data_IF_708476228921
#
_entry.id   IF_708476228921
#
_cell.length_a   1.000
_cell.length_b   1.000
_cell.length_c   1.000
_cell.angle_alpha   90.00
_cell.angle_beta   90.00
_cell.angle_gamma   90.00
#
_symmetry.space_group_name_H-M   'P 1'
#
loop_
_entity.id
_entity.type
_entity.pdbx_description
1 polymer ?
#
# COMPACT_ATOMS: atom_id res chain seq x y z
N UNK A 1 -39.86 -24.89 -18.55
CA UNK A 1 -39.38 -24.96 -18.37
C UNK A 1 -38.28 -24.35 -18.49
N UNK A 2 -37.93 -24.19 -18.28
CA UNK A 2 -36.98 -23.92 -18.12
C UNK A 2 -35.78 -23.45 -17.70
N UNK A 3 -35.40 -22.82 -17.60
CA UNK A 3 -35.27 -21.94 -16.99
C UNK A 3 -33.79 -21.91 -16.42
N UNK A 4 -33.49 -22.68 -16.88
CA UNK A 4 -31.97 -22.71 -16.02
C UNK A 4 -30.87 -22.10 -16.86
N UNK A 5 -31.03 -21.34 -17.55
CA UNK A 5 -29.37 -21.10 -17.75
C UNK A 5 -28.98 -20.03 -16.89
N UNK A 6 -29.74 -19.39 -15.92
CA UNK A 6 -29.14 -18.69 -14.85
C UNK A 6 -27.87 -18.23 -14.59
N UNK A 7 -27.34 -19.99 -14.08
CA UNK A 7 -26.66 -20.36 -13.16
C UNK A 7 -25.37 -20.03 -13.79
N UNK A 8 -24.90 -19.79 -14.76
CA UNK A 8 -23.55 -20.01 -15.26
C UNK A 8 -22.93 -18.63 -14.91
N UNK A 9 -23.59 -17.71 -15.02
CA UNK A 9 -23.39 -16.19 -15.14
C UNK A 9 -22.66 -15.80 -13.10
N UNK A 10 -22.77 -16.51 -12.49
CA UNK A 10 -22.21 -16.21 -11.47
C UNK A 10 -20.56 -16.40 -11.19
N UNK A 11 -20.44 -17.53 -11.78
CA UNK A 11 -19.09 -17.74 -11.66
C UNK A 11 -17.84 -16.55 -12.18
N UNK A 12 -18.18 -15.99 -13.65
CA UNK A 12 -17.17 -15.64 -13.95
C UNK A 12 -17.02 -14.35 -13.42
N UNK A 13 -17.70 -13.64 -12.14
CA UNK A 13 -17.43 -12.88 -11.27
C UNK A 13 -16.56 -12.90 -10.62
N UNK A 14 -16.46 -14.34 -9.66
CA UNK A 14 -15.64 -14.81 -8.79
C UNK A 14 -14.36 -14.51 -9.43
N UNK A 15 -13.87 -14.94 -10.38
CA UNK A 15 -12.81 -14.66 -10.94
C UNK A 15 -12.11 -13.73 -11.25
N UNK A 16 -13.01 -12.21 -11.45
CA UNK A 16 -12.14 -11.18 -11.77
C UNK A 16 -11.68 -10.72 -10.39
N UNK A 17 -12.84 -10.74 -9.37
CA UNK A 17 -12.50 -10.13 -7.79
C UNK A 17 -11.08 -11.35 -7.47
N UNK A 18 -10.93 -12.36 -7.51
CA UNK A 18 -9.98 -12.91 -6.97
C UNK A 18 -8.68 -12.16 -8.18
N UNK A 19 -8.52 -12.15 -9.30
CA UNK A 19 -7.29 -11.96 -10.07
C UNK A 19 -6.53 -10.23 -9.34
N UNK A 20 -7.59 -9.57 -8.69
CA UNK A 20 -7.32 -8.19 -8.14
C UNK A 20 -6.61 -8.38 -6.94
N UNK A 21 -7.07 -9.27 -6.22
CA UNK A 21 -6.67 -9.39 -4.98
C UNK A 21 -4.92 -9.10 -4.99
N UNK A 22 -4.17 -9.81 -5.44
CA UNK A 22 -2.60 -9.75 -5.85
C UNK A 22 -2.38 -8.41 -6.47
N UNK A 23 -2.94 -7.66 -6.58
CA UNK A 23 -2.12 -6.55 -7.90
C UNK A 23 -1.68 -5.62 -6.11
N UNK A 24 0.22 -5.25 -5.84
CA UNK A 24 0.26 -4.35 -4.76
C UNK A 24 0.33 -2.85 -5.43
N UNK A 25 -0.20 -2.09 -4.93
CA UNK A 25 -0.17 -0.67 -5.42
C UNK A 25 0.86 -0.17 -5.79
N UNK A 26 1.22 0.61 -7.03
CA UNK A 26 2.33 1.14 -7.59
C UNK A 26 2.47 2.78 -7.32
N UNK A 27 3.06 3.23 -6.48
CA UNK A 27 3.29 4.73 -5.99
C UNK A 27 3.17 5.43 -7.21
N UNK A 28 4.02 5.43 -8.03
CA UNK A 28 4.56 5.72 -9.11
C UNK A 28 2.99 6.07 -10.37
N UNK A 29 2.26 5.74 -9.84
CA UNK A 29 0.71 5.94 -10.50
C UNK A 29 -0.10 6.47 -9.78
N UNK A 30 0.62 7.13 -8.41
CA UNK A 30 -0.77 7.40 -7.50
C UNK A 30 -0.33 8.88 -7.55
N UNK A 31 -1.33 9.76 -7.00
CA UNK A 31 -0.66 10.99 -6.47
C UNK A 31 -0.18 11.17 -5.21
N UNK A 32 0.42 12.18 -4.54
CA UNK A 32 0.71 11.76 -3.58
C UNK A 32 -0.44 11.72 -2.25
N UNK A 33 -1.44 12.80 -2.73
CA UNK A 33 -2.78 12.35 -1.73
C UNK A 33 -3.09 11.25 -1.38
N UNK A 34 -3.37 10.58 -2.98
CA UNK A 34 -4.05 9.13 -2.95
C UNK A 34 -2.99 8.17 -2.24
N UNK A 35 -1.58 8.51 -1.83
CA UNK A 35 -0.68 7.74 -1.68
C UNK A 35 -0.65 7.50 -0.06
N UNK A 36 -1.34 9.08 0.43
CA UNK A 36 -1.34 9.22 1.92
C UNK A 36 -2.61 8.50 2.55
N UNK A 37 -3.39 8.97 1.49
CA UNK A 37 -5.34 8.21 2.17
C UNK A 37 -5.17 6.67 1.82
N UNK A 38 -4.56 6.27 1.01
CA UNK A 38 -4.25 4.51 1.16
C UNK A 38 -3.53 3.83 2.33
N UNK A 39 -2.12 4.88 3.16
CA UNK A 39 -1.88 4.82 3.63
C UNK A 39 -2.29 4.81 5.20
N UNK A 40 -3.61 5.76 5.24
CA UNK A 40 -4.02 6.19 6.34
C UNK A 40 -4.94 5.35 6.47
N UNK A 41 -5.54 4.59 5.22
CA UNK A 41 -6.77 3.91 5.59
C UNK A 41 -6.57 2.21 5.94
N UNK A 42 -5.69 1.81 5.74
CA UNK A 42 -4.95 0.43 5.46
C UNK A 42 -4.08 1.01 6.90
N UNK A 43 -3.45 1.60 7.47
CA UNK A 43 -2.75 1.78 8.68
C UNK A 43 -1.06 1.28 7.96
N UNK A 44 -0.96 0.54 7.38
CA UNK A 44 -0.07 -0.02 6.55
C UNK A 44 -0.01 -0.83 5.19
N UNK A 45 0.76 -0.43 4.44
CA UNK A 45 0.58 -1.06 3.06
C UNK A 45 2.26 -1.30 2.36
N UNK A 46 2.28 -2.45 1.69
CA UNK A 46 3.50 -2.45 0.94
C UNK A 46 2.94 -1.75 -0.40
N UNK A 47 3.83 -0.73 -0.74
CA UNK A 47 3.77 0.01 -2.32
C UNK A 47 4.80 -0.53 -3.17
N UNK A 48 4.48 -0.64 -4.34
CA UNK A 48 5.36 -0.42 -4.97
C UNK A 48 6.11 0.88 -5.75
N UNK A 49 7.22 0.78 -5.62
CA UNK A 49 8.08 2.19 -5.68
C UNK A 49 9.27 1.90 -7.04
N UNK A 50 9.05 1.42 -7.43
CA UNK A 50 9.99 1.10 -8.64
C UNK A 50 10.07 0.00 -9.74
N UNK A 51 10.53 -0.36 -10.20
CA UNK A 51 10.17 -1.72 -11.00
C UNK A 51 10.36 -2.83 -10.81
N UNK A 52 11.72 -3.11 -9.54
CA UNK A 52 11.59 -3.81 -9.03
C UNK A 52 11.62 -3.75 -7.36
N UNK A 53 11.11 -2.74 -6.97
CA UNK A 53 11.38 -2.72 -5.87
C UNK A 53 10.16 -2.23 -5.18
N UNK A 54 10.04 -2.08 -3.78
CA UNK A 54 8.67 -2.10 -3.13
C UNK A 54 8.96 -1.33 -1.23
N UNK A 55 8.25 -0.96 -1.05
CA UNK A 55 8.35 -0.95 0.84
C UNK A 55 7.20 -0.78 1.68
N UNK A 56 7.61 -0.85 2.37
CA UNK A 56 6.36 -0.84 3.60
C UNK A 56 5.79 0.26 4.31
N UNK A 57 5.11 0.90 3.55
CA UNK A 57 4.94 2.34 4.54
C UNK A 57 3.23 2.49 5.84
N UNK A 58 3.42 3.58 6.65
CA UNK A 58 2.90 2.93 8.10
C UNK A 58 2.27 4.59 8.42
N UNK A 59 1.39 4.75 9.22
CA UNK A 59 0.73 6.18 9.57
C UNK A 59 1.66 6.56 10.21
N UNK A 60 1.69 8.09 10.32
CA UNK A 60 2.71 8.80 11.29
C UNK A 60 2.49 8.12 13.01
N UNK A 61 1.52 8.34 12.88
CA UNK A 61 0.41 8.18 14.46
C UNK A 61 -0.24 6.88 14.95
N UNK A 62 0.84 5.57 14.72
CA UNK A 62 -0.29 4.75 15.02
C UNK A 62 0.68 3.56 15.49
N UNK A 63 0.53 2.79 15.43
CA UNK A 63 1.29 1.35 16.42
C UNK A 63 1.69 0.49 15.11
N UNK A 64 2.01 0.58 14.02
CA UNK A 64 2.04 -0.53 13.29
C UNK A 64 3.67 -1.11 12.75
N UNK A 65 4.35 -0.12 13.90
CA UNK A 65 5.70 -0.35 13.60
C UNK A 65 6.19 -1.60 15.09
N UNK A 66 7.04 -2.56 15.62
CA UNK A 66 7.55 -3.21 16.36
C UNK A 66 8.33 -2.45 16.94
N UNK A 67 8.07 -2.29 18.44
CA UNK A 67 9.23 -1.74 18.87
C UNK A 67 10.93 -2.10 19.08
N UNK A 68 11.65 -1.54 19.04
CA UNK A 68 11.88 -0.29 19.26
C UNK A 68 11.81 0.81 18.33
N UNK A 69 11.49 0.05 16.77
CA UNK A 69 11.04 0.95 15.52
C UNK A 69 9.87 1.60 15.98
N UNK A 70 9.51 3.32 15.16
CA UNK A 70 9.26 4.12 15.44
C UNK A 70 8.70 4.47 13.82
N UNK A 71 7.61 5.10 13.53
CA UNK A 71 7.10 5.95 11.77
C UNK A 71 8.38 7.29 11.91
N UNK A 72 9.11 6.78 11.49
CA UNK A 72 9.71 8.24 10.58
C UNK A 72 9.43 8.64 9.31
N UNK A 73 9.70 9.82 8.81
CA UNK A 73 9.95 10.25 7.81
C UNK A 73 10.29 9.87 6.35
N UNK A 74 9.83 9.52 5.63
CA UNK A 74 10.14 9.04 4.59
C UNK A 74 9.76 9.72 2.86
N UNK A 75 10.65 9.19 2.16
CA UNK A 75 9.33 9.97 0.77
C UNK A 75 9.72 9.09 -0.49
N UNK A 76 8.78 9.19 -1.47
CA UNK A 76 8.29 7.77 -2.09
C UNK A 76 7.66 8.58 -3.52
N UNK A 77 8.28 8.06 -4.53
CA UNK A 77 8.62 8.42 -5.87
C UNK A 77 6.47 8.45 -6.42
N UNK A 78 6.19 9.38 -6.93
CA UNK A 78 4.65 9.43 -6.87
C UNK A 78 4.55 10.21 -8.37
N UNK A 79 3.46 10.46 -8.96
CA UNK A 79 2.87 11.16 -10.43
C UNK A 79 3.56 12.37 -10.21
N UNK A 80 3.72 13.03 -9.11
CA UNK A 80 3.56 14.53 -8.53
C UNK A 80 5.01 14.93 -7.90
N UNK A 81 5.79 13.61 -8.55
CA UNK A 81 7.15 13.72 -7.68
C UNK A 81 7.39 13.33 -5.97
N UNK A 82 8.33 13.50 -5.02
CA UNK A 82 8.21 13.28 -4.07
C UNK A 82 7.16 13.63 -3.52
N UNK A 83 6.95 12.06 -2.66
CA UNK A 83 5.74 12.36 -1.68
C UNK A 83 5.86 11.98 -0.24
N UNK A 84 5.87 12.44 1.35
CA UNK A 84 6.20 12.54 2.29
C UNK A 84 5.44 11.39 2.54
N UNK A 85 6.14 10.18 3.70
CA UNK A 85 5.26 9.61 4.38
C UNK A 85 5.89 8.38 5.06
N UNK A 86 5.52 7.71 5.78
CA UNK A 86 6.50 7.17 7.06
C UNK A 86 6.56 5.58 7.25
N UNK A 87 7.98 4.83 7.68
CA UNK A 87 8.35 3.98 7.50
C UNK A 87 8.57 3.66 8.97
N UNK A 88 8.64 2.61 9.26
CA UNK A 88 9.45 1.89 10.72
C UNK A 88 10.54 1.91 10.76
N UNK A 89 11.52 2.43 11.48
CA UNK A 89 12.90 2.47 11.85
C UNK A 89 13.22 2.94 13.05
N UNK A 90 14.80 2.44 13.47
CA UNK A 90 14.46 2.70 14.65
C UNK A 90 15.52 3.83 15.17
N UNK A 91 15.27 4.66 16.02
CA UNK A 91 15.42 5.89 16.50
C UNK A 91 17.63 5.75 16.85
N UNK A 92 18.24 4.90 17.26
CA UNK A 92 18.91 4.95 17.39
C UNK A 92 20.36 5.05 16.34
N UNK A 93 19.24 4.81 15.19
CA UNK A 93 20.49 4.61 13.92
C UNK A 93 20.60 6.40 13.52
N UNK A 94 20.05 7.22 14.23
CA UNK A 94 20.33 8.49 13.60
C UNK A 94 21.11 9.53 14.29
N UNK A 95 21.48 8.79 15.32
CA UNK A 95 22.14 9.70 16.31
C UNK A 95 23.79 8.94 15.92
N UNK A 96 24.49 9.67 15.79
CA UNK A 96 25.36 9.17 15.62
C UNK A 96 26.29 10.05 15.67
N UNK A 97 26.52 9.98 15.92
CA UNK A 97 27.41 10.52 15.07
C UNK A 97 28.67 10.30 16.08
#
# INVERSE_FOLDING_TARGET
>A
MPARPIVSTAAAILFAATSMAYARPDARTMTCEQTQQLIQSRRAVVLTTGRNTYDRYVRQFGNECDRPAVPVASYVQTLEGQCRVHRCAEWQHFDFP
#
